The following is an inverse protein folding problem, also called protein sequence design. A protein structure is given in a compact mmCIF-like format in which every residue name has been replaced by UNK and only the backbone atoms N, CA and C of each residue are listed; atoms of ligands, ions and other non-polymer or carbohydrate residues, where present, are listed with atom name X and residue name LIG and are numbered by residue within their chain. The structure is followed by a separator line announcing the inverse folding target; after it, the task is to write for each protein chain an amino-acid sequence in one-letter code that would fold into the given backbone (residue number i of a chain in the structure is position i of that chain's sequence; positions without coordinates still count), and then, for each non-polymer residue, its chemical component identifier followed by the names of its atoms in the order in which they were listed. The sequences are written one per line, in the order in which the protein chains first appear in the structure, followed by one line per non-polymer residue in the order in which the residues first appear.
data_IF_693251770521
#
_entry.id   IF_693251770521
#
_cell.length_a   1.000
_cell.length_b   1.000
_cell.length_c   1.000
_cell.angle_alpha   90.00
_cell.angle_beta   90.00
_cell.angle_gamma   90.00
#
_symmetry.space_group_name_H-M   'P 1'
#
loop_
_entity.id
_entity.type
_entity.pdbx_description
1 polymer ?
#
# COMPACT_ATOMS: atom_id res chain seq x y z
N UNK A 1 -14.18 -11.14 1.36
CA UNK A 1 -13.92 -10.28 2.73
C UNK A 1 -13.94 -8.95 2.51
N UNK A 2 -14.98 -8.15 3.21
CA UNK A 2 -15.00 -6.71 3.47
C UNK A 2 -13.33 -6.33 3.82
N UNK A 3 -13.04 -5.36 2.38
CA UNK A 3 -11.92 -4.82 3.37
C UNK A 3 -12.34 -3.80 4.31
N UNK A 4 -11.96 -4.19 5.33
CA UNK A 4 -12.13 -2.81 5.94
C UNK A 4 -11.27 -1.42 6.46
N UNK A 5 -9.80 -1.33 5.61
CA UNK A 5 -9.29 -0.62 5.54
C UNK A 5 -9.46 0.07 4.64
N UNK A 6 -10.42 -0.33 3.60
CA UNK A 6 -10.71 0.90 2.28
C UNK A 6 -11.52 2.23 2.79
N UNK A 7 -12.20 2.02 4.04
CA UNK A 7 -12.74 3.68 4.34
C UNK A 7 -11.60 4.48 5.82
N UNK A 8 -10.90 3.51 6.02
CA UNK A 8 -10.08 4.53 6.59
C UNK A 8 -8.96 5.31 5.36
N UNK A 9 -8.60 6.36 5.95
CA UNK A 9 -7.39 7.32 5.40
C UNK A 9 -6.05 6.96 6.25
N UNK A 10 -5.06 7.41 5.52
CA UNK A 10 -3.46 7.23 5.56
C UNK A 10 -3.56 7.47 6.95
N UNK A 11 -3.85 8.74 7.52
CA UNK A 11 -3.33 8.84 9.23
C UNK A 11 -4.46 7.71 10.27
N UNK A 12 -5.30 7.89 9.64
CA UNK A 12 -6.33 6.05 10.62
C UNK A 12 -5.47 5.06 10.23
N UNK A 13 -4.88 4.45 9.67
CA UNK A 13 -4.33 3.74 9.04
C UNK A 13 -2.63 3.35 9.44
N UNK A 14 -2.35 4.82 9.81
CA UNK A 14 -0.87 5.11 10.53
C UNK A 14 -1.25 4.72 12.45
N UNK A 15 -2.25 5.00 12.47
CA UNK A 15 -2.65 5.33 13.85
C UNK A 15 -2.88 3.67 14.25
N UNK A 16 -3.27 2.84 13.20
CA UNK A 16 -3.68 1.32 13.42
C UNK A 16 -2.10 0.59 14.09
N UNK A 17 -1.12 0.86 12.35
CA UNK A 17 0.39 0.15 12.89
C UNK A 17 0.62 0.93 14.27
N UNK A 18 1.03 1.86 14.68
CA UNK A 18 1.38 2.84 15.98
C UNK A 18 1.57 2.25 16.77
N UNK A 19 -0.33 1.29 16.77
CA UNK A 19 -0.48 0.67 18.15
C UNK A 19 -0.84 -0.47 17.99
N UNK A 20 -0.05 -1.46 17.03
CA UNK A 20 0.23 -2.82 16.77
C UNK A 20 -1.32 -3.33 16.02
N UNK A 21 -2.23 -2.18 16.07
CA UNK A 21 -3.60 -3.26 15.61
C UNK A 21 -3.68 -4.10 14.39
N UNK A 22 -2.83 -3.45 13.40
CA UNK A 22 -2.27 -3.92 12.51
C UNK A 22 -0.86 -4.19 12.12
N UNK A 23 -0.40 -4.97 10.51
CA UNK A 23 1.08 -4.81 10.27
C UNK A 23 0.78 -4.07 8.84
N UNK A 24 2.02 -3.45 8.48
CA UNK A 24 2.31 -3.07 7.46
C UNK A 24 1.68 -3.64 5.83
N UNK A 25 2.22 -5.06 6.29
CA UNK A 25 1.83 -6.24 4.90
C UNK A 25 0.20 -6.56 5.13
N UNK A 26 -0.08 -6.37 6.13
CA UNK A 26 -1.55 -6.40 5.99
C UNK A 26 -2.27 -4.98 4.88
N UNK A 27 -2.52 -3.87 5.56
CA UNK A 27 -2.55 -3.00 4.51
C UNK A 27 -2.37 -2.97 3.09
N UNK A 28 -1.44 -4.03 3.20
CA UNK A 28 -0.40 -3.99 1.56
C UNK A 28 -1.20 -4.83 0.78
N UNK A 29 -1.23 -6.36 1.28
CA UNK A 29 -1.86 -7.22 0.90
C UNK A 29 -4.14 -6.96 0.55
N UNK A 30 -4.62 -6.04 1.47
CA UNK A 30 -5.68 -5.78 1.49
C UNK A 30 -5.57 -4.95 0.16
N UNK A 31 -5.03 -3.86 0.15
CA UNK A 31 -4.48 -2.36 -1.37
C UNK A 31 -4.20 -3.84 -2.42
N UNK A 32 -3.85 -4.16 -2.35
CA UNK A 32 -3.82 -5.35 -3.80
C UNK A 32 -4.79 -6.12 -4.03
N UNK A 33 -5.41 -6.83 -2.98
CA UNK A 33 -6.74 -7.49 -2.96
C UNK A 33 -7.62 -6.75 -3.76
N UNK A 34 -7.87 -5.20 -3.27
CA UNK A 34 -9.08 -4.19 -3.88
C UNK A 34 -8.70 -3.79 -5.51
N UNK A 35 -7.08 -3.82 -5.87
CA UNK A 35 -6.70 -3.17 -6.82
C UNK A 35 -6.92 -4.82 -8.25
N UNK A 36 -6.59 -5.80 -7.63
CA UNK A 36 -7.09 -6.43 -8.58
C UNK A 36 -8.54 -7.20 -9.00
N UNK A 37 -9.42 -6.62 -7.69
CA UNK A 37 -10.63 -6.63 -7.80
C UNK A 37 -11.20 -5.34 -8.86
N UNK A 38 -11.03 -4.29 -8.74
CA UNK A 38 -11.43 -3.30 -9.21
C UNK A 38 -10.92 -2.86 -10.65
N UNK A 39 -9.42 -3.16 -10.52
CA UNK A 39 -8.67 -2.53 -11.46
C UNK A 39 -9.02 -3.01 -13.00
N UNK A 40 -9.31 -4.36 -13.51
CA UNK A 40 -10.46 -5.14 -14.61
C UNK A 40 -11.13 -4.04 -15.01
N UNK A 41 -12.07 -3.32 -14.35
CA UNK A 41 -13.07 -2.22 -15.12
C UNK A 41 -12.42 -0.76 -14.71
N UNK A 42 -11.47 -0.58 -14.01
CA UNK A 42 -10.75 0.85 -13.44
C UNK A 42 -9.94 1.68 -14.49
N UNK A 43 -9.08 0.24 -14.53
CA UNK A 43 -7.96 0.25 -15.79
C UNK A 43 -7.04 1.74 -15.15
N UNK A 44 -6.71 1.67 -14.09
CA UNK A 44 -5.94 2.64 -13.27
C UNK A 44 -4.19 2.05 -12.92
N UNK A 45 -3.87 1.02 -12.75
CA UNK A 45 -2.62 0.69 -12.61
C UNK A 45 -2.24 -0.08 -13.57
N UNK A 46 -1.43 0.60 -14.10
CA UNK A 46 -0.16 0.14 -15.18
C UNK A 46 0.77 -0.76 -15.43
N UNK A 47 1.22 -0.35 -13.88
CA UNK A 47 2.52 -0.72 -13.82
C UNK A 47 2.56 -1.76 -12.31
N UNK A 48 2.15 -2.89 -12.04
CA UNK A 48 1.81 -3.58 -10.75
C UNK A 48 3.21 -3.68 -10.06
N UNK A 49 3.29 -2.97 -8.77
CA UNK A 49 4.89 -3.21 -7.97
C UNK A 49 4.46 -3.60 -6.47
N UNK A 50 3.56 -5.20 -6.72
CA UNK A 50 3.13 -5.76 -5.82
C UNK A 50 4.06 -6.58 -4.98
N UNK A 51 4.89 -7.19 -5.61
CA UNK A 51 5.94 -8.15 -4.73
C UNK A 51 7.17 -7.16 -4.28
N UNK A 52 7.41 -6.32 -4.71
CA UNK A 52 8.30 -4.91 -4.22
C UNK A 52 7.41 -4.35 -2.68
N UNK A 53 6.19 -4.05 -2.88
CA UNK A 53 5.21 -3.44 -1.98
C UNK A 53 5.15 -4.72 -0.71
N UNK A 54 5.39 -5.97 -1.13
CA UNK A 54 5.01 -6.93 0.26
C UNK A 54 6.06 -6.81 0.64
N UNK A 55 7.91 -7.38 -0.02
CA UNK A 55 8.77 -7.56 0.56
C UNK A 55 9.08 -5.87 1.25
N UNK A 56 9.01 -4.75 1.06
CA UNK A 56 9.07 -3.75 1.75
C UNK A 56 8.08 -3.50 3.29
N UNK A 57 7.26 -4.02 3.22
CA UNK A 57 6.45 -4.08 3.86
C UNK A 57 6.56 -4.69 5.08
N UNK A 58 7.45 -5.99 4.45
CA UNK A 58 7.89 -7.11 5.47
C UNK A 58 9.36 -6.40 6.09
N UNK A 59 10.42 -5.99 6.07
CA UNK A 59 11.35 -5.29 6.41
C UNK A 59 11.47 -4.92 8.07
N UNK A 60 12.41 -5.33 8.42
CA UNK A 60 12.48 -4.78 9.82
C UNK A 60 13.28 -3.32 9.21
N UNK A 61 13.21 -2.80 8.00
CA UNK A 61 13.84 -1.43 7.97
C UNK A 61 13.02 -0.45 7.27
N UNK A 62 12.00 -0.64 7.37
CA UNK A 62 10.75 0.04 7.10
C UNK A 62 11.57 2.21 7.95
N UNK A 63 11.56 3.11 7.09
CA UNK A 63 11.60 3.92 7.69
C UNK A 63 10.94 4.46 8.71
N UNK A 64 11.43 5.17 9.99
CA UNK A 64 10.47 6.24 10.91
C UNK A 64 9.86 7.28 9.98
N UNK A 65 8.67 7.50 10.75
CA UNK A 65 7.61 8.81 10.31
C UNK A 65 6.19 8.39 10.61
N UNK A 66 5.65 9.17 9.60
CA UNK A 66 4.06 9.50 10.23
C UNK A 66 2.84 8.50 9.42
N UNK A 67 3.39 8.18 8.34
CA UNK A 67 3.20 7.28 7.46
C UNK A 67 4.08 6.24 6.97
N UNK A 68 4.62 5.35 8.37
CA UNK A 68 5.14 4.33 8.51
C UNK A 68 4.76 3.22 7.98
N UNK A 69 4.72 2.55 6.96
CA UNK A 69 4.30 1.30 6.32
C UNK A 69 3.04 1.68 6.14
N UNK A 70 2.60 3.13 5.54
CA UNK A 70 1.25 3.08 4.52
C UNK A 70 1.72 2.98 2.62
N UNK A 71 0.63 2.41 2.27
CA UNK A 71 0.89 1.61 0.72
C UNK A 71 0.24 3.04 0.21
N UNK A 72 0.73 3.08 -1.17
CA UNK A 72 0.73 4.30 -2.23
C UNK A 72 0.46 3.96 -3.57
N UNK A 73 0.15 4.62 -4.06
CA UNK A 73 0.32 4.60 -5.49
C UNK A 73 0.95 5.86 -6.37
N UNK A 74 1.92 5.59 -7.11
CA UNK A 74 2.32 6.61 -7.70
C UNK A 74 2.39 7.15 -9.04
N UNK A 75 1.50 8.12 -9.72
CA UNK A 75 1.58 8.45 -10.92
C UNK A 75 2.75 7.96 -11.94
N UNK A 76 2.47 7.09 -12.61
CA UNK A 76 3.32 7.04 -14.03
C UNK A 76 3.31 7.93 -15.10
N UNK A 77 3.26 9.42 -14.85
CA UNK A 77 3.69 10.17 -15.37
C UNK A 77 4.10 11.40 -14.70
N UNK A 78 5.43 11.82 -14.99
CA UNK A 78 6.30 12.93 -14.02
C UNK A 78 6.59 12.54 -12.75
N UNK A 79 6.06 11.56 -12.26
CA UNK A 79 6.65 10.67 -11.32
C UNK A 79 7.88 9.66 -11.18
N UNK A 80 8.67 9.86 -10.59
CA UNK A 80 9.57 8.64 -10.70
C UNK A 80 10.20 8.10 -9.37
N UNK A 81 10.17 6.43 -8.77
CA UNK A 81 10.81 5.76 -8.27
C UNK A 81 11.79 5.09 -8.97
N UNK A 82 13.22 5.06 -7.96
CA UNK A 82 14.70 4.21 -8.83
C UNK A 82 14.44 2.98 -8.72
N UNK A 83 14.54 2.47 -9.84
CA UNK A 83 14.27 0.93 -10.38
C UNK A 83 13.00 0.97 -11.25
N UNK A 84 11.96 1.66 -11.04
CA UNK A 84 10.93 0.88 -11.61
C UNK A 84 10.53 2.17 -12.68
N UNK A 85 9.72 1.06 -13.62
CA UNK A 85 9.23 1.85 -14.82
C UNK A 85 9.24 3.29 -15.59
#
# INVERSE_FOLDING_TARGET
MHDEYAHLNATAQAELIARGETAPIELVDAAIGRIEQLNPQLNAIKTPLFEQARAQAQSPHLPDGPFRGIPFLVKDWFCHTAGDP
#
